data_IF_585255183652
#
_entry.id   IF_585255183652
#
_cell.length_a   1.000
_cell.length_b   1.000
_cell.length_c   1.000
_cell.angle_alpha   90.00
_cell.angle_beta   90.00
_cell.angle_gamma   90.00
#
_symmetry.space_group_name_H-M   'P 1'
#
loop_
_entity.id
_entity.type
_entity.pdbx_description
1 polymer ?
#
# COMPACT_ATOMS: atom_id res chain seq x y z
N UNK A 1 28.72 -25.62 79.02
CA UNK A 1 28.30 -24.19 79.28
C UNK A 1 28.54 -23.69 77.99
N UNK A 2 27.05 -23.07 77.77
CA UNK A 2 26.97 -21.93 76.79
C UNK A 2 26.56 -23.03 75.32
N UNK A 3 25.39 -23.04 74.70
CA UNK A 3 24.46 -22.10 73.41
C UNK A 3 25.01 -22.43 72.33
N UNK A 4 23.79 -23.01 71.08
CA UNK A 4 22.89 -21.74 70.98
C UNK A 4 22.01 -22.48 69.89
N UNK A 5 20.78 -22.52 70.64
CA UNK A 5 19.90 -21.48 69.62
C UNK A 5 18.23 -22.78 68.57
N UNK A 6 17.32 -22.84 69.13
CA UNK A 6 16.45 -23.32 67.77
C UNK A 6 15.27 -22.46 67.63
N UNK A 7 14.95 -22.78 66.34
CA UNK A 7 13.58 -22.54 65.85
C UNK A 7 12.95 -22.56 64.41
N UNK A 8 12.40 -23.40 64.28
CA UNK A 8 10.86 -23.89 64.72
C UNK A 8 10.10 -22.36 64.20
N UNK A 9 9.65 -22.75 62.47
CA UNK A 9 8.91 -22.26 61.49
C UNK A 9 7.37 -21.38 62.34
N UNK A 10 7.21 -19.99 61.76
CA UNK A 10 6.34 -19.53 62.11
C UNK A 10 5.61 -19.06 60.66
N UNK A 11 4.67 -19.77 60.23
CA UNK A 11 3.41 -19.24 59.08
C UNK A 11 2.61 -17.92 59.45
N UNK A 12 2.70 -16.45 58.44
CA UNK A 12 2.16 -16.05 59.39
C UNK A 12 1.47 -15.61 57.08
N UNK A 13 0.37 -15.60 57.57
CA UNK A 13 -0.70 -15.69 56.47
C UNK A 13 -0.45 -14.47 55.38
N UNK A 14 -0.76 -14.75 53.82
CA UNK A 14 -1.40 -13.96 52.98
C UNK A 14 -1.05 -12.80 52.81
N UNK A 15 -0.88 -12.35 51.53
CA UNK A 15 -0.99 -11.42 50.02
C UNK A 15 -0.23 -11.87 48.76
N UNK A 16 -1.37 -12.29 48.46
CA UNK A 16 -0.77 -12.66 46.87
C UNK A 16 -1.00 -11.11 46.40
N UNK A 17 0.22 -10.79 45.65
CA UNK A 17 -0.30 -9.53 44.89
C UNK A 17 0.51 -10.69 42.80
N UNK A 18 -0.50 -10.84 42.50
CA UNK A 18 0.33 -11.06 40.95
C UNK A 18 0.98 -10.18 40.70
N UNK A 19 2.11 -10.67 40.40
CA UNK A 19 3.26 -9.96 39.55
C UNK A 19 2.36 -9.83 38.23
N UNK A 20 2.11 -8.76 37.99
CA UNK A 20 2.02 -8.33 36.18
C UNK A 20 3.44 -8.21 35.51
N UNK A 21 3.03 -10.03 34.57
CA UNK A 21 4.66 -10.15 33.90
C UNK A 21 4.68 -9.38 33.19
N UNK A 22 5.02 -8.51 32.79
CA UNK A 22 5.86 -7.21 31.71
C UNK A 22 5.37 -7.94 30.87
N UNK A 23 4.02 -7.62 29.92
CA UNK A 23 3.93 -8.17 28.35
C UNK A 23 5.13 -7.62 27.46
N UNK A 24 6.30 -8.28 27.33
CA UNK A 24 7.13 -7.56 26.66
C UNK A 24 6.18 -7.78 25.03
N UNK A 25 5.89 -6.19 24.61
CA UNK A 25 5.69 -5.92 23.27
C UNK A 25 6.19 -7.10 22.34
N UNK A 26 5.59 -8.22 21.84
CA UNK A 26 6.42 -9.04 20.92
C UNK A 26 6.33 -8.08 19.64
N UNK A 27 7.66 -7.82 18.76
CA UNK A 27 7.09 -7.43 17.81
C UNK A 27 5.95 -7.26 16.84
N UNK A 28 5.28 -6.62 16.30
CA UNK A 28 4.29 -7.03 14.83
C UNK A 28 4.98 -7.72 14.29
N UNK A 29 3.82 -8.83 14.01
CA UNK A 29 4.08 -9.87 12.54
C UNK A 29 4.66 -8.94 11.12
N UNK A 30 5.29 -9.15 10.84
CA UNK A 30 5.93 -8.48 9.72
C UNK A 30 4.28 -8.18 8.36
N UNK A 31 3.79 -7.60 8.55
CA UNK A 31 2.85 -7.53 7.56
C UNK A 31 3.34 -8.40 5.77
N UNK A 32 2.66 -9.40 5.94
CA UNK A 32 2.92 -10.11 4.63
C UNK A 32 2.46 -9.46 3.36
N UNK A 33 3.64 -8.64 2.71
CA UNK A 33 2.91 -8.59 1.42
C UNK A 33 2.51 -9.30 0.35
N UNK A 34 1.21 -9.45 -0.19
CA UNK A 34 1.15 -10.90 -0.94
C UNK A 34 1.54 -10.83 -2.16
N UNK A 35 3.04 -10.16 -2.28
CA UNK A 35 3.57 -9.91 -3.38
C UNK A 35 3.62 -8.54 -4.18
N UNK A 36 4.01 -8.21 -4.88
CA UNK A 36 3.79 -6.75 -5.93
C UNK A 36 2.35 -6.77 -6.35
N UNK A 37 2.13 -5.43 -7.48
CA UNK A 37 0.59 -5.42 -7.85
C UNK A 37 -0.02 -6.56 -7.99
N UNK A 38 0.83 -7.65 -9.31
CA UNK A 38 0.59 -8.87 -9.84
C UNK A 38 1.01 -9.80 -8.87
N UNK A 39 0.93 -10.84 -8.82
CA UNK A 39 1.37 -11.85 -8.17
C UNK A 39 3.19 -12.67 -8.98
N UNK A 40 3.04 -12.24 -9.84
CA UNK A 40 4.37 -12.62 -10.47
C UNK A 40 4.40 -11.47 -11.70
N UNK A 41 5.73 -10.99 -11.53
CA UNK A 41 6.20 -10.34 -13.42
C UNK A 41 5.09 -10.26 -14.35
N UNK A 42 4.58 -9.64 -14.54
CA UNK A 42 3.41 -9.38 -15.59
C UNK A 42 3.12 -8.45 -16.36
N UNK A 43 2.70 -7.99 -17.45
CA UNK A 43 1.99 -6.79 -17.82
C UNK A 43 0.04 -7.15 -17.31
N UNK A 44 -0.01 -6.12 -16.89
CA UNK A 44 -1.29 -6.24 -16.38
C UNK A 44 -2.27 -4.81 -16.81
N UNK A 45 -3.40 -4.81 -17.03
CA UNK A 45 -4.42 -3.90 -16.47
C UNK A 45 -4.63 -3.70 -15.38
N UNK A 46 -5.19 -2.56 -14.29
CA UNK A 46 -5.71 -2.13 -13.28
C UNK A 46 -7.09 -1.53 -13.29
N UNK A 47 -8.10 -1.92 -13.50
CA UNK A 47 -9.50 -1.72 -13.63
C UNK A 47 -10.22 -1.05 -12.13
N UNK A 48 -10.59 0.29 -12.22
CA UNK A 48 -11.32 0.33 -11.17
C UNK A 48 -12.90 -0.64 -10.96
N UNK A 49 -12.87 -0.76 -9.63
CA UNK A 49 -14.37 -1.03 -9.28
C UNK A 49 -15.33 -0.43 -8.68
N UNK A 50 -14.65 0.84 -8.97
CA UNK A 50 -16.41 2.18 -8.53
C UNK A 50 -16.75 2.37 -9.94
N UNK A 51 -18.55 2.36 -9.52
CA UNK A 51 -19.50 3.52 -10.55
C UNK A 51 -19.79 2.33 -11.48
N UNK A 52 -19.84 1.07 -11.20
CA UNK A 52 -20.02 0.22 -12.08
C UNK A 52 -18.69 -0.81 -12.51
N UNK A 53 -17.45 -0.24 -12.39
CA UNK A 53 -16.10 0.04 -13.13
C UNK A 53 -16.09 0.44 -14.73
N UNK A 54 -15.20 -0.12 -15.41
CA UNK A 54 -15.05 -0.24 -16.90
C UNK A 54 -13.52 0.89 -17.15
N UNK A 55 -13.57 2.06 -16.40
CA UNK A 55 -12.18 2.48 -16.26
C UNK A 55 -10.98 2.19 -15.25
N UNK A 56 -9.89 2.19 -16.59
CA UNK A 56 -8.55 1.84 -15.92
C UNK A 56 -7.51 2.99 -15.49
N UNK A 57 -6.36 2.45 -14.82
CA UNK A 57 -5.63 3.20 -14.31
C UNK A 57 -4.79 3.69 -15.71
N UNK A 58 -4.55 4.63 -16.23
CA UNK A 58 -4.43 5.69 -16.86
C UNK A 58 -3.26 6.57 -17.07
N UNK A 59 -2.04 6.53 -17.83
CA UNK A 59 -1.20 7.21 -17.93
C UNK A 59 -1.50 8.54 -18.75
N UNK A 60 -1.65 9.77 -18.42
CA UNK A 60 -2.39 10.51 -20.10
C UNK A 60 -1.71 10.61 -20.79
N UNK A 61 -2.03 10.41 -22.45
CA UNK A 61 -1.57 10.28 -23.24
C UNK A 61 -0.46 11.46 -24.18
N UNK A 62 -1.46 12.67 -23.51
CA UNK A 62 -0.89 13.88 -24.04
C UNK A 62 0.35 14.23 -23.19
N UNK A 63 0.90 13.57 -22.32
CA UNK A 63 2.01 13.39 -21.47
C UNK A 63 3.24 13.43 -21.85
N UNK A 64 4.92 13.20 -21.20
CA UNK A 64 5.63 13.40 -22.24
C UNK A 64 6.71 13.46 -21.38
N UNK A 65 6.87 12.33 -19.68
CA UNK A 65 7.74 12.20 -19.27
C UNK A 65 7.46 12.38 -17.40
N UNK A 66 8.91 13.11 -16.52
CA UNK A 66 8.23 13.06 -15.24
C UNK A 66 7.18 14.45 -15.21
N UNK A 67 6.57 13.92 -14.27
CA UNK A 67 5.10 14.55 -13.76
C UNK A 67 4.28 14.24 -14.81
N UNK A 68 4.26 14.00 -16.02
CA UNK A 68 2.92 12.71 -16.48
C UNK A 68 2.16 12.64 -15.63
N UNK A 69 0.80 12.95 -15.71
CA UNK A 69 -0.30 12.86 -14.91
C UNK A 69 -0.93 11.40 -15.01
N UNK A 70 -1.25 10.38 -13.79
CA UNK A 70 -1.85 9.33 -13.94
C UNK A 70 -3.59 9.59 -13.58
N UNK A 71 -4.14 9.13 -14.12
CA UNK A 71 -5.99 9.48 -14.28
C UNK A 71 -6.50 8.07 -14.41
N UNK A 72 -7.59 8.37 -14.21
CA UNK A 72 -8.54 6.95 -14.52
C UNK A 72 -9.29 7.06 -16.45
N UNK A 73 -9.49 6.50 -16.89
CA UNK A 73 -10.24 6.26 -18.12
C UNK A 73 -10.85 5.30 -18.77
N UNK A 74 -11.65 4.90 -19.72
CA UNK A 74 -12.15 3.80 -20.60
C UNK A 74 -11.72 3.02 -20.61
N UNK A 75 -11.63 1.81 -20.20
CA UNK A 75 -10.50 0.82 -20.53
C UNK A 75 -10.87 0.68 -22.03
N UNK A 76 -9.16 0.78 -23.06
CA UNK A 76 -9.36 0.73 -24.39
C UNK A 76 -8.35 -0.22 -24.91
N UNK A 77 -7.40 -0.96 -23.74
CA UNK A 77 -6.13 -1.71 -24.08
C UNK A 77 -5.10 -1.24 -24.69
N UNK A 78 -5.47 0.04 -24.95
CA UNK A 78 -4.19 0.77 -25.66
C UNK A 78 -2.68 1.26 -24.67
N UNK A 79 -1.31 1.36 -24.90
CA UNK A 79 0.07 1.05 -24.12
C UNK A 79 -0.35 1.92 -22.80
N UNK A 80 -0.59 3.16 -22.85
CA UNK A 80 -0.60 3.66 -21.24
C UNK A 80 -1.44 3.35 -20.44
N UNK A 81 -2.75 2.65 -20.68
CA UNK A 81 -3.67 1.73 -19.64
C UNK A 81 -2.14 0.49 -19.40
N UNK A 82 -1.84 -0.23 -19.83
CA UNK A 82 -0.85 -1.25 -19.69
C UNK A 82 0.42 -1.20 -18.91
N UNK A 83 0.18 -2.00 -17.69
CA UNK A 83 1.89 -1.75 -16.63
C UNK A 83 2.65 -2.80 -16.97
N UNK A 84 3.53 -2.85 -16.61
CA UNK A 84 4.65 -4.22 -16.46
C UNK A 84 4.79 -3.83 -14.67
N UNK A 85 4.25 -4.98 -14.16
CA UNK A 85 4.32 -5.56 -12.68
C UNK A 85 5.42 -6.37 -12.63
N UNK A 86 6.58 -5.62 -11.67
CA UNK A 86 7.60 -6.46 -11.06
C UNK A 86 7.74 -7.35 -10.44
N UNK A 87 8.22 -8.02 -9.56
CA UNK A 87 8.66 -8.78 -8.66
C UNK A 87 8.92 -7.84 -6.96
N UNK A 88 9.65 -7.07 -7.31
CA UNK A 88 10.05 -6.26 -7.07
C UNK A 88 8.81 -4.84 -6.20
N UNK A 89 7.78 -5.04 -7.11
CA UNK A 89 6.61 -3.99 -6.87
C UNK A 89 6.52 -2.63 -7.52
N UNK A 90 7.39 -2.40 -8.96
CA UNK A 90 7.00 -1.28 -9.06
C UNK A 90 6.37 -1.83 -10.04
N UNK A 91 5.77 -0.41 -11.05
CA UNK A 91 4.11 -0.78 -12.30
C UNK A 91 5.21 0.15 -13.37
N UNK A 92 5.80 -0.33 -14.47
CA UNK A 92 6.30 0.19 -15.70
C UNK A 92 5.18 0.72 -16.45
N UNK A 93 5.15 1.78 -16.98
CA UNK A 93 4.06 2.03 -18.16
C UNK A 93 4.62 1.63 -19.36
N UNK A 94 3.53 1.06 -20.47
CA UNK A 94 3.56 0.49 -21.10
C UNK A 94 3.58 1.56 -22.58
N UNK A 95 3.34 2.98 -23.09
CA UNK A 95 3.16 4.05 -23.15
C UNK A 95 4.54 4.56 -23.44
N UNK A 96 4.98 5.14 -21.81
CA UNK A 96 6.24 5.71 -21.76
C UNK A 96 7.27 4.85 -21.15
N UNK A 97 8.38 3.97 -22.10
CA UNK A 97 8.58 3.08 -21.55
C UNK A 97 9.94 4.17 -20.36
N UNK A 98 10.52 3.07 -19.41
CA UNK A 98 11.32 3.38 -18.33
C UNK A 98 10.96 4.46 -16.95
N UNK A 99 9.39 4.95 -17.26
CA UNK A 99 8.65 5.33 -16.47
C UNK A 99 7.60 4.61 -15.32
N UNK A 100 8.25 5.30 -14.22
CA UNK A 100 7.36 4.25 -13.31
C UNK A 100 6.21 5.26 -12.60
N UNK A 101 5.10 4.20 -12.13
CA UNK A 101 4.15 4.66 -11.26
C UNK A 101 4.48 5.50 -9.91
N UNK A 102 4.72 6.34 -9.68
CA UNK A 102 5.33 7.65 -8.53
C UNK A 102 4.09 7.95 -7.81
N UNK A 103 4.18 7.65 -6.69
CA UNK A 103 3.26 9.00 -5.34
C UNK A 103 4.31 9.91 -5.98
N UNK A 104 3.16 11.35 -6.02
CA UNK A 104 4.53 12.63 -5.71
C UNK A 104 4.42 12.85 -4.59
N UNK A 105 6.09 12.78 -4.07
CA UNK A 105 6.20 12.90 -2.70
C UNK A 105 6.40 14.58 -2.63
N UNK A 106 5.95 15.31 -3.52
CA UNK A 106 5.66 17.04 -2.89
C UNK A 106 4.15 17.23 -2.49
N UNK A 107 3.52 16.13 -2.22
CA UNK A 107 1.96 15.77 -1.71
C UNK A 107 2.86 15.49 -0.13
N UNK A 108 3.64 14.54 -0.07
CA UNK A 108 3.96 13.77 0.85
C UNK A 108 3.14 12.98 2.01
N UNK A 109 2.31 12.47 0.47
CA UNK A 109 1.30 10.99 1.12
C UNK A 109 0.35 11.25 1.96
N UNK A 110 -0.63 12.91 1.73
CA UNK A 110 -1.40 13.26 2.29
C UNK A 110 -2.51 13.17 1.40
N UNK A 111 -3.85 12.88 1.88
CA UNK A 111 -4.73 12.72 1.10
C UNK A 111 -5.11 13.76 -0.39
N UNK A 112 -5.15 13.25 -1.48
CA UNK A 112 -5.09 13.99 -2.64
C UNK A 112 -3.68 14.21 -3.06
N UNK A 113 -2.43 13.31 -2.39
CA UNK A 113 -0.85 13.14 -3.68
C UNK A 113 -1.24 12.65 -4.69
N UNK A 114 -1.05 13.20 -5.81
CA UNK A 114 -1.04 12.90 -7.02
C UNK A 114 -0.52 11.65 -7.09
N UNK A 115 -0.88 11.02 -7.90
CA UNK A 115 -0.13 9.72 -8.63
C UNK A 115 0.27 10.65 -10.15
N UNK A 116 1.72 9.83 -10.54
CA UNK A 116 2.28 10.81 -12.03
C UNK A 116 2.98 9.45 -12.11
N UNK A 117 4.00 9.83 -13.52
CA UNK A 117 4.57 9.23 -13.61
C UNK A 117 6.21 9.50 -13.28
N UNK A 118 7.19 9.04 -13.11
CA UNK A 118 8.39 9.86 -13.13
C UNK A 118 9.81 8.26 -13.62
N UNK A 119 10.58 8.86 -13.69
CA UNK A 119 11.77 7.99 -14.27
C UNK A 119 11.68 6.95 -13.06
N UNK A 120 11.84 5.49 -13.31
CA UNK A 120 12.48 4.49 -12.48
C UNK A 120 13.48 4.85 -11.63
N UNK A 121 13.36 5.34 -10.48
CA UNK A 121 14.84 5.46 -9.80
C UNK A 121 14.55 4.42 -8.45
N UNK A 122 14.10 3.30 -8.40
CA UNK A 122 14.08 2.15 -7.37
C UNK A 122 13.71 3.19 -6.42
N UNK A 123 13.01 3.77 -5.81
CA UNK A 123 13.31 4.66 -4.44
C UNK A 123 11.23 3.37 -3.86
N UNK A 124 11.29 4.12 -2.48
CA UNK A 124 10.40 3.41 -1.90
C UNK A 124 8.60 3.55 -2.56
N UNK A 125 8.65 5.15 -3.16
CA UNK A 125 7.26 5.73 -4.05
C UNK A 125 7.05 5.55 -5.32
N UNK A 126 7.92 4.57 -5.56
CA UNK A 126 7.51 3.96 -6.64
C UNK A 126 7.06 2.16 -6.73
N UNK A 127 6.95 1.85 -5.32
CA UNK A 127 6.57 0.63 -5.43
C UNK A 127 5.48 0.20 -4.50
N UNK A 128 4.69 -0.68 -5.11
CA UNK A 128 3.44 -0.66 -5.08
C UNK A 128 2.89 -1.99 -4.45
N UNK A 129 2.33 -2.38 -3.44
CA UNK A 129 1.59 -3.67 -2.83
C UNK A 129 0.19 -4.17 -3.06
N UNK A 130 -0.01 -5.41 -3.02
CA UNK A 130 -1.41 -5.60 -2.91
C UNK A 130 -1.19 -6.47 -1.40
N UNK A 131 -2.29 -6.51 -0.35
CA UNK A 131 -2.24 -7.43 0.51
C UNK A 131 -3.07 -8.85 0.44
N UNK A 132 -2.80 -9.89 0.89
CA UNK A 132 -3.97 -11.06 0.84
C UNK A 132 -5.36 -10.34 1.49
N UNK A 133 -6.49 -10.75 0.27
CA UNK A 133 -7.32 -10.92 0.65
C UNK A 133 -8.12 -8.95 0.56
N UNK A 134 -6.97 -8.51 0.12
CA UNK A 134 -7.53 -6.51 -0.30
C UNK A 134 -7.70 -6.63 -1.64
N UNK A 135 -8.78 -5.53 -1.96
CA UNK A 135 -8.74 -4.80 -3.02
C UNK A 135 -7.51 -3.35 -3.61
N UNK A 136 -7.05 -2.90 -2.37
CA UNK A 136 -6.40 -2.10 -2.15
C UNK A 136 -5.06 -1.97 -2.87
N UNK A 137 -4.41 -1.36 -3.25
CA UNK A 137 -2.84 -1.03 -4.14
C UNK A 137 -2.47 -0.07 -2.95
N UNK A 138 -1.61 -0.59 -1.97
CA UNK A 138 -0.51 0.07 -0.76
C UNK A 138 0.62 0.95 -2.15
N UNK A 139 1.27 2.07 -1.63
CA UNK A 139 2.45 2.53 -1.42
C UNK A 139 3.16 2.53 -0.47
N UNK A 140 4.76 1.53 -0.85
CA UNK A 140 5.38 1.24 0.11
C UNK A 140 6.29 2.99 1.29
N UNK A 141 6.20 3.69 0.90
CA UNK A 141 6.37 4.85 1.51
C UNK A 141 5.56 5.32 2.91
N UNK A 142 4.53 5.63 1.92
CA UNK A 142 3.69 5.41 3.23
C UNK A 142 2.47 4.76 3.62
N UNK A 143 2.89 3.36 3.52
CA UNK A 143 2.25 2.22 4.23
C UNK A 143 1.95 2.22 5.97
N UNK A 144 2.79 3.15 6.20
CA UNK A 144 3.45 3.03 7.89
C UNK A 144 2.35 4.24 8.71
N UNK A 145 2.47 5.15 7.82
CA UNK A 145 2.12 6.59 7.60
C UNK A 145 0.94 6.87 7.30
N UNK A 146 0.01 6.52 7.98
CA UNK A 146 -1.58 6.62 6.84
C UNK A 146 -1.83 5.62 6.26
N UNK A 147 -1.54 4.11 5.89
CA UNK A 147 -2.00 3.31 5.45
C UNK A 147 -2.36 3.57 4.03
N UNK A 148 -1.68 4.33 2.83
CA UNK A 148 -2.36 5.34 1.92
C UNK A 148 -2.09 4.35 0.56
N UNK A 149 -3.49 4.38 -0.08
CA UNK A 149 -3.55 3.22 -1.35
C UNK A 149 -4.02 4.38 -2.57
N UNK A 150 -3.88 3.79 -3.67
CA UNK A 150 -4.32 4.42 -4.82
C UNK A 150 -5.85 4.47 -4.91
N UNK A 151 -6.08 5.34 -4.75
CA UNK A 151 -7.58 6.31 -4.82
C UNK A 151 -7.93 7.06 -6.28
N UNK A 152 -9.01 6.68 -6.64
CA UNK A 152 -9.60 7.51 -7.87
C UNK A 152 -10.36 8.84 -7.30
N UNK A 153 -10.30 9.58 -7.40
CA UNK A 153 -11.46 10.93 -7.40
C UNK A 153 -13.03 10.43 -8.01
N UNK A 154 -13.82 10.13 -6.65
CA UNK A 154 -14.93 9.71 -7.28
C UNK A 154 -15.95 10.53 -7.95
N UNK A 155 -15.96 12.12 -8.09
CA UNK A 155 -16.88 12.63 -8.42
C UNK A 155 -16.83 12.66 -9.65
N UNK A 156 -15.42 12.75 -9.93
CA UNK A 156 -15.07 12.44 -11.68
C UNK A 156 -15.59 11.17 -13.30
N UNK A 157 -15.36 11.19 -14.42
CA UNK A 157 -15.50 10.53 -14.83
C UNK A 157 -13.94 10.23 -15.71
N UNK A 158 -14.03 10.42 -17.00
CA UNK A 158 -12.97 9.88 -17.40
C UNK A 158 -12.09 11.27 -17.37
N UNK A 159 -11.23 11.11 -16.70
CA UNK A 159 -9.64 12.26 -16.80
C UNK A 159 -9.76 11.87 -14.87
N UNK A 160 -10.51 11.37 -14.10
CA UNK A 160 -10.58 11.45 -12.80
C UNK A 160 -8.92 11.12 -12.61
N UNK A 161 -8.91 12.10 -11.11
CA UNK A 161 -7.15 11.87 -11.29
C UNK A 161 -7.07 10.68 -10.32
N UNK A 162 -5.83 9.88 -10.61
CA UNK A 162 -5.37 8.71 -9.28
C UNK A 162 -4.51 9.99 -8.53
N UNK A 163 -4.57 9.39 -6.99
CA UNK A 163 -4.41 9.61 -6.06
C UNK A 163 -3.87 9.16 -4.87
N UNK A 164 -3.10 9.22 -4.07
CA UNK A 164 -3.01 8.78 -3.08
C UNK A 164 -4.12 9.08 -1.65
N UNK A 165 -4.77 8.32 -1.21
CA UNK A 165 -5.51 8.57 0.11
C UNK A 165 -5.28 7.45 0.89
N UNK A 166 -6.03 7.87 2.23
CA UNK A 166 -6.05 7.04 3.90
C UNK A 166 -7.46 5.84 3.04
N UNK A 167 -6.93 4.40 3.65
CA UNK A 167 -7.71 3.49 3.24
C UNK A 167 -8.98 3.96 4.08
N UNK A 168 -10.19 4.08 3.56
CA UNK A 168 -11.53 4.01 3.85
C UNK A 168 -12.53 2.52 3.51
N UNK A 169 -11.99 1.96 2.59
CA UNK A 169 -13.01 0.62 2.45
C UNK A 169 -14.30 1.26 1.59
N UNK A 170 -13.88 2.66 0.98
CA UNK A 170 -14.78 2.40 -0.01
C UNK A 170 -14.31 2.19 -1.65
N UNK A 171 -15.36 2.49 -2.53
CA UNK A 171 -15.37 1.18 -4.02
C UNK A 171 -13.79 2.13 -5.02
N UNK A 172 -13.64 3.31 -4.50
CA UNK A 172 -12.56 4.30 -5.55
C UNK A 172 -11.84 3.70 -4.82
N UNK A 173 -11.35 2.87 -3.72
CA UNK A 173 -9.94 2.13 -3.58
C UNK A 173 -9.89 1.00 -4.10
N UNK A 174 -10.54 0.38 -4.83
CA UNK A 174 -10.69 -1.23 -4.76
C UNK A 174 -10.40 -1.17 -6.21
N UNK A 175 -9.66 -2.40 -6.95
CA UNK A 175 -8.87 -2.15 -8.51
C UNK A 175 -8.87 -3.55 -8.47
N UNK A 176 -9.26 -3.95 -9.39
CA UNK A 176 -8.98 -5.21 -10.44
C UNK A 176 -7.79 -5.39 -11.12
N UNK A 177 -7.04 -6.30 -10.63
CA UNK A 177 -5.30 -6.39 -11.70
C UNK A 177 -6.36 -7.53 -12.70
N UNK A 178 -5.55 -7.60 -13.94
CA UNK A 178 -6.03 -8.29 -15.05
C UNK A 178 -4.87 -8.63 -16.05
N UNK A 179 -4.32 -10.01 -16.61
CA UNK A 179 -3.25 -9.61 -17.69
C UNK A 179 -3.43 -8.46 -18.96
N UNK A 180 -3.01 -8.23 -19.40
CA UNK A 180 -3.16 -7.30 -20.03
C UNK A 180 -2.19 -7.42 -21.64
#
# INVERSE_FOLDING_TARGET
MRKTISAIALCAAAACVPGVAAASSAPSAPVSFGGSVARDAAWVGIRSLHGNGGQCLDADAAGGGNGTRVQVWDCNGEPQQRWFSTDDGYLVNGLFQDMCLDADTNGGGANGTRLQLWECNHSPQQRWWRLDGDLAIYNELYLNDHNTVVDRDPDAGNGAVAQLWEKNFQSQQWWEVFAA
#
